data_IF_294940198647
#
_entry.id   IF_294940198647
#
_cell.length_a   1.000
_cell.length_b   1.000
_cell.length_c   1.000
_cell.angle_alpha   90.00
_cell.angle_beta   90.00
_cell.angle_gamma   90.00
#
_symmetry.space_group_name_H-M   'P 1'
#
loop_
_entity.id
_entity.type
_entity.pdbx_description
1 polymer ?
#
# COMPACT_ATOMS: atom_id res chain seq x y z
N UNK A 1 47.56 -9.00 46.49
CA UNK A 1 48.24 -9.71 45.21
C UNK A 1 46.79 -9.27 44.22
N UNK A 2 46.93 -8.91 43.34
CA UNK A 2 45.72 -9.03 42.09
C UNK A 2 44.17 -8.77 42.14
N UNK A 3 43.52 -7.73 41.71
CA UNK A 3 42.45 -7.78 40.22
C UNK A 3 41.64 -8.91 40.61
N UNK A 4 40.66 -8.83 40.18
CA UNK A 4 39.64 -9.26 39.55
C UNK A 4 38.22 -8.36 38.98
N UNK A 5 38.30 -7.69 38.07
CA UNK A 5 36.96 -6.87 37.13
C UNK A 5 35.55 -8.04 37.53
N UNK A 6 34.63 -7.74 38.15
CA UNK A 6 33.09 -8.07 37.37
C UNK A 6 32.55 -6.94 37.66
N UNK A 7 32.39 -6.26 36.59
CA UNK A 7 31.05 -4.85 35.94
C UNK A 7 29.79 -5.71 36.05
N UNK A 8 29.14 -6.27 36.91
CA UNK A 8 27.73 -6.76 36.76
C UNK A 8 27.05 -5.74 36.23
N UNK A 9 27.00 -6.31 34.84
CA UNK A 9 26.13 -5.42 33.93
C UNK A 9 24.78 -5.91 34.48
N UNK A 10 24.03 -5.65 35.44
CA UNK A 10 22.91 -5.67 35.50
C UNK A 10 22.01 -5.40 34.18
N UNK A 11 21.65 -6.25 33.63
CA UNK A 11 20.37 -6.27 32.61
C UNK A 11 19.24 -7.30 33.64
N UNK A 12 18.99 -6.30 34.27
CA UNK A 12 17.41 -6.95 34.96
C UNK A 12 16.30 -5.65 34.33
N UNK A 13 15.77 -6.30 33.38
CA UNK A 13 14.34 -5.89 33.21
C UNK A 13 13.45 -5.32 34.16
N UNK A 14 13.30 -3.69 33.55
CA UNK A 14 12.19 -3.03 34.21
C UNK A 14 11.24 -2.31 32.89
N UNK A 15 10.57 -3.56 32.52
CA UNK A 15 9.50 -3.36 30.99
C UNK A 15 8.25 -4.22 31.64
N UNK A 16 7.11 -3.49 32.56
CA UNK A 16 6.24 -4.06 32.72
C UNK A 16 5.06 -2.80 33.77
N UNK A 17 5.69 -1.92 33.26
CA UNK A 17 4.56 -0.54 34.36
C UNK A 17 4.31 0.75 33.26
N UNK A 18 5.84 0.66 32.26
CA UNK A 18 5.61 1.77 31.51
C UNK A 18 4.76 1.49 30.46
N UNK A 19 4.09 0.29 30.22
CA UNK A 19 3.28 0.19 28.94
C UNK A 19 1.77 0.21 29.44
N UNK A 20 1.35 0.06 30.63
CA UNK A 20 0.16 0.03 31.43
C UNK A 20 -0.53 1.46 31.24
N UNK A 21 0.46 2.31 31.67
CA UNK A 21 0.26 3.83 32.16
C UNK A 21 0.10 4.29 30.52
N UNK A 22 1.02 4.16 29.63
CA UNK A 22 0.63 4.72 27.73
C UNK A 22 -0.05 3.70 27.07
N UNK A 23 -0.32 2.81 27.57
CA UNK A 23 -2.19 2.11 26.72
C UNK A 23 -3.42 3.53 27.60
N UNK A 24 -3.23 3.16 28.65
CA UNK A 24 -4.14 3.78 29.65
C UNK A 24 -4.70 5.36 29.39
N UNK A 25 -3.59 6.10 28.79
CA UNK A 25 -3.69 7.24 28.47
C UNK A 25 -3.53 7.65 26.92
N UNK A 26 -3.31 6.86 26.14
CA UNK A 26 -3.82 6.57 24.81
C UNK A 26 -5.22 6.36 24.50
N UNK A 27 -5.65 5.23 25.22
CA UNK A 27 -6.94 4.97 25.25
C UNK A 27 -7.92 5.53 26.12
N UNK A 28 -7.61 6.66 26.90
CA UNK A 28 -8.84 7.66 27.10
C UNK A 28 -8.34 9.13 26.02
N UNK A 29 -7.54 9.14 25.41
CA UNK A 29 -7.39 10.31 24.57
C UNK A 29 -8.22 9.59 23.57
N UNK A 30 -7.85 8.45 23.10
CA UNK A 30 -8.78 7.79 21.90
C UNK A 30 -10.26 7.91 21.98
N UNK A 31 -10.70 7.83 23.44
CA UNK A 31 -12.19 7.85 24.10
C UNK A 31 -12.75 8.98 24.01
N UNK A 32 -11.79 9.93 24.30
CA UNK A 32 -12.41 11.19 24.25
C UNK A 32 -12.16 11.96 22.72
N UNK A 33 -11.42 11.29 22.24
CA UNK A 33 -12.05 11.67 20.46
C UNK A 33 -13.25 11.11 19.87
N UNK A 34 -13.34 9.72 20.51
CA UNK A 34 -14.66 8.62 20.23
C UNK A 34 -15.67 9.97 20.57
N UNK A 35 -16.00 10.39 21.53
CA UNK A 35 -17.06 11.03 22.31
C UNK A 35 -17.02 12.27 21.74
N UNK A 36 -16.01 13.07 21.40
CA UNK A 36 -16.04 14.40 20.59
C UNK A 36 -16.49 13.97 18.84
N UNK A 37 -16.35 13.05 18.26
CA UNK A 37 -17.16 12.55 17.24
C UNK A 37 -18.35 12.42 17.45
N UNK A 38 -19.23 13.79 16.76
CA UNK A 38 -20.60 14.04 16.67
C UNK A 38 -21.31 12.95 15.68
N UNK A 39 -20.52 12.57 14.60
CA UNK A 39 -21.55 11.52 13.83
C UNK A 39 -20.37 10.36 13.85
N UNK A 40 -20.53 9.79 14.86
CA UNK A 40 -19.97 7.76 15.31
C UNK A 40 -20.45 7.11 14.22
N UNK A 41 -21.55 7.11 13.31
CA UNK A 41 -22.59 6.69 12.81
C UNK A 41 -21.63 6.40 11.38
N UNK A 42 -21.35 7.74 10.99
CA UNK A 42 -20.44 8.05 9.51
C UNK A 42 -19.13 7.39 9.91
N UNK A 43 -18.26 7.65 10.99
CA UNK A 43 -17.26 6.76 11.61
C UNK A 43 -17.02 5.38 11.48
N UNK A 44 -17.95 4.94 11.88
CA UNK A 44 -18.40 3.48 11.53
C UNK A 44 -18.57 3.38 10.23
N UNK A 45 -19.42 3.55 9.83
CA UNK A 45 -19.60 3.12 8.22
C UNK A 45 -18.71 3.35 7.91
N UNK A 46 -17.65 4.44 7.53
CA UNK A 46 -16.45 4.56 6.86
C UNK A 46 -15.43 3.62 7.03
N UNK A 47 -15.00 3.33 8.78
CA UNK A 47 -14.20 2.79 9.16
C UNK A 47 -14.68 1.15 8.65
N UNK A 48 -16.14 0.74 9.64
CA UNK A 48 -16.39 -0.86 8.91
C UNK A 48 -16.31 -0.64 7.21
N UNK A 49 -16.33 0.06 6.10
CA UNK A 49 -16.59 -0.18 4.65
C UNK A 49 -14.97 -0.11 4.27
N UNK A 50 -13.90 0.51 5.34
CA UNK A 50 -12.05 0.69 4.85
C UNK A 50 -12.18 -0.91 5.76
N UNK A 51 -12.43 -1.27 6.67
CA UNK A 51 -12.16 -2.90 6.92
C UNK A 51 -12.61 -4.09 6.18
N UNK A 52 -13.99 -3.51 5.65
CA UNK A 52 -14.84 -4.66 4.58
C UNK A 52 -13.88 -4.20 3.58
N UNK A 53 -13.46 -3.63 2.99
CA UNK A 53 -12.40 -3.58 1.74
C UNK A 53 -11.20 -4.21 1.86
N UNK A 54 -10.61 -3.68 2.98
CA UNK A 54 -9.44 -4.23 3.26
C UNK A 54 -9.92 -5.92 2.98
N UNK A 55 -10.50 -6.94 4.21
CA UNK A 55 -11.05 -8.36 4.36
C UNK A 55 -11.03 -8.34 2.72
N UNK A 56 -11.99 -7.60 1.62
CA UNK A 56 -12.24 -8.37 0.49
C UNK A 56 -10.96 -7.80 -0.61
N UNK A 57 -10.00 -7.34 -0.36
CA UNK A 57 -8.91 -7.42 -1.22
C UNK A 57 -7.96 -8.13 -0.53
N UNK A 58 -7.71 -8.56 0.91
CA UNK A 58 -6.82 -10.05 1.46
C UNK A 58 -7.73 -11.24 0.60
N UNK A 59 -9.29 -11.49 0.60
CA UNK A 59 -9.64 -12.37 -0.10
C UNK A 59 -9.34 -12.38 -1.67
N UNK A 60 -9.72 -11.29 -2.27
CA UNK A 60 -9.13 -11.63 -3.72
C UNK A 60 -7.70 -11.57 -4.02
N UNK A 61 -6.37 -11.07 -3.45
CA UNK A 61 -4.80 -11.93 -3.20
C UNK A 61 -4.92 -12.96 -3.23
N UNK A 62 -5.57 -13.63 -2.06
CA UNK A 62 -5.76 -14.68 -1.64
C UNK A 62 -6.68 -16.08 -2.77
N UNK A 63 -7.50 -15.33 -3.70
CA UNK A 63 -8.16 -16.00 -4.82
C UNK A 63 -6.71 -16.10 -6.20
N UNK A 64 -6.82 -14.60 -6.27
CA UNK A 64 -5.45 -14.83 -7.26
C UNK A 64 -4.17 -15.56 -7.11
N UNK A 65 -3.23 -15.79 -5.80
CA UNK A 65 -2.67 -16.63 -5.20
C UNK A 65 -3.00 -18.05 -5.40
N UNK A 66 -4.26 -18.86 -5.42
CA UNK A 66 -5.07 -19.83 -5.37
C UNK A 66 -5.18 -20.55 -6.95
N UNK A 67 -5.30 -19.34 -7.87
CA UNK A 67 -4.95 -19.83 -8.86
C UNK A 67 -3.63 -20.01 -9.56
N UNK A 68 -3.55 -21.03 -10.03
CA UNK A 68 -2.14 -21.41 -10.27
C UNK A 68 -1.44 -21.08 -11.91
N UNK A 69 -2.95 -20.81 -12.14
CA UNK A 69 -2.20 -20.46 -13.98
C UNK A 69 -2.37 -19.07 -14.17
N UNK A 70 -2.96 -18.04 -12.82
CA UNK A 70 -2.74 -17.09 -13.11
C UNK A 70 -1.85 -15.92 -13.55
N UNK A 71 -1.04 -16.38 -12.86
CA UNK A 71 0.35 -15.77 -13.17
C UNK A 71 0.92 -15.92 -14.79
N UNK A 72 0.44 -17.07 -15.56
CA UNK A 72 1.03 -17.88 -17.09
C UNK A 72 0.03 -17.24 -17.60
N UNK A 73 -1.11 -16.74 -17.57
CA UNK A 73 -2.43 -16.09 -18.33
C UNK A 73 -1.49 -14.47 -18.27
N UNK A 74 -1.31 -13.88 -16.91
CA UNK A 74 -0.56 -12.65 -17.31
C UNK A 74 0.62 -12.53 -17.81
N UNK A 75 0.87 -13.50 -17.73
CA UNK A 75 2.74 -13.45 -18.66
C UNK A 75 2.13 -13.11 -19.98
N UNK A 76 1.43 -14.13 -20.52
CA UNK A 76 0.98 -14.33 -22.15
C UNK A 76 0.22 -13.43 -22.22
N UNK A 77 -0.83 -12.22 -21.50
CA UNK A 77 -1.39 -11.65 -21.95
C UNK A 77 -0.65 -10.32 -22.47
N UNK A 78 0.59 -10.10 -21.14
CA UNK A 78 1.63 -9.00 -21.33
C UNK A 78 2.33 -9.09 -22.82
N UNK A 79 2.75 -10.33 -22.94
CA UNK A 79 3.40 -10.73 -24.62
C UNK A 79 2.55 -10.42 -25.30
N UNK A 80 1.19 -10.88 -25.48
CA UNK A 80 0.46 -10.68 -26.57
C UNK A 80 0.01 -9.37 -26.64
N UNK A 81 -0.15 -8.49 -25.47
CA UNK A 81 -0.47 -6.94 -25.59
C UNK A 81 0.99 -6.32 -26.16
N UNK A 82 2.27 -6.94 -25.89
CA UNK A 82 3.70 -6.19 -25.71
C UNK A 82 4.30 -6.60 -27.44
N UNK A 83 3.50 -7.81 -27.93
CA UNK A 83 3.72 -8.16 -29.58
C UNK A 83 2.77 -7.08 -30.18
N UNK A 84 1.32 -7.25 -29.88
CA UNK A 84 0.46 -6.42 -30.68
C UNK A 84 0.80 -5.34 -30.99
N UNK A 85 1.20 -4.24 -29.57
CA UNK A 85 1.64 -2.91 -29.72
C UNK A 85 2.97 -2.77 -30.67
N UNK A 86 3.85 -3.26 -30.58
CA UNK A 86 5.41 -3.51 -31.32
C UNK A 86 4.57 -3.90 -32.86
N UNK A 87 3.70 -4.92 -33.17
CA UNK A 87 3.30 -4.76 -34.29
C UNK A 87 2.58 -3.83 -34.88
N UNK A 88 1.85 -3.32 -34.08
CA UNK A 88 0.67 -1.96 -34.35
C UNK A 88 1.62 -0.89 -34.63
N UNK A 89 2.11 -0.39 -33.77
CA UNK A 89 2.48 0.68 -33.23
C UNK A 89 4.04 1.13 -34.21
N UNK A 90 5.17 0.01 -33.95
CA UNK A 90 6.39 -0.12 -34.42
C UNK A 90 6.36 -0.23 -35.85
N UNK A 91 6.07 -1.24 -36.44
CA UNK A 91 6.04 -1.97 -37.70
C UNK A 91 5.41 -0.31 -38.35
N UNK A 92 3.92 -0.90 -38.32
CA UNK A 92 3.25 0.21 -39.42
C UNK A 92 3.36 1.74 -39.02
N UNK A 93 3.39 2.09 -40.01
CA UNK A 93 4.10 3.39 -40.82
C UNK A 93 2.87 5.28 -40.28
N UNK A 94 1.66 4.25 -40.34
CA UNK A 94 0.83 5.10 -40.05
C UNK A 94 0.45 5.10 -38.15
N UNK A 95 1.20 4.57 -37.32
CA UNK A 95 0.94 4.49 -36.17
C UNK A 95 1.62 4.85 -35.08
N UNK A 96 3.06 4.70 -35.84
CA UNK A 96 3.85 5.61 -35.27
C UNK A 96 4.04 7.36 -35.51
N UNK A 97 3.11 7.86 -36.52
CA UNK A 97 2.62 9.12 -36.87
C UNK A 97 1.18 9.77 -35.54
N UNK A 98 0.55 8.82 -35.14
CA UNK A 98 -0.42 8.51 -34.15
C UNK A 98 0.49 8.92 -32.77
N UNK A 99 1.32 8.17 -32.62
CA UNK A 99 1.87 7.20 -31.13
C UNK A 99 3.16 8.74 -31.00
N UNK A 100 3.45 9.07 -31.83
CA UNK A 100 4.71 10.46 -31.71
C UNK A 100 3.44 11.62 -31.11
N UNK A 101 1.92 12.07 -32.01
CA UNK A 101 0.86 12.70 -31.58
C UNK A 101 0.58 12.83 -30.31
N UNK A 102 0.75 11.59 -29.87
CA UNK A 102 -0.17 11.22 -28.28
C UNK A 102 0.66 10.91 -27.30
N UNK A 103 2.36 10.46 -27.78
CA UNK A 103 3.32 11.47 -26.72
C UNK A 103 3.15 12.56 -26.80
N UNK A 104 3.25 13.25 -27.35
CA UNK A 104 3.30 15.01 -27.68
C UNK A 104 1.90 15.97 -27.13
N UNK A 105 0.76 14.50 -27.28
CA UNK A 105 -0.19 15.39 -26.36
C UNK A 105 -0.23 14.85 -24.99
N UNK A 106 0.03 14.24 -24.92
CA UNK A 106 0.61 13.56 -23.10
C UNK A 106 1.63 14.31 -22.47
N UNK A 107 2.89 15.10 -23.01
CA UNK A 107 3.92 15.32 -22.90
C UNK A 107 3.20 17.09 -22.59
N UNK A 108 2.44 17.01 -23.30
CA UNK A 108 1.72 18.63 -23.44
C UNK A 108 0.88 18.74 -22.17
N UNK A 109 -0.31 18.22 -21.61
CA UNK A 109 -0.88 17.45 -20.52
C UNK A 109 -0.13 17.40 -19.28
N UNK A 110 0.82 16.53 -19.14
CA UNK A 110 1.74 16.14 -17.76
C UNK A 110 2.31 17.51 -17.46
N UNK A 111 3.18 18.55 -18.42
CA UNK A 111 4.01 19.28 -18.43
C UNK A 111 3.38 21.06 -18.55
N UNK A 112 1.94 20.57 -19.51
CA UNK A 112 0.94 22.23 -19.37
C UNK A 112 0.50 22.04 -18.07
N UNK A 113 0.13 21.48 -17.05
CA UNK A 113 -0.56 21.98 -16.16
C UNK A 113 0.05 22.37 -15.06
N UNK A 114 1.47 22.77 -15.43
CA UNK A 114 2.30 23.78 -14.49
C UNK A 114 1.98 24.97 -14.96
N UNK A 115 1.29 25.29 -15.08
CA UNK A 115 0.99 27.17 -14.71
C UNK A 115 0.71 27.49 -13.44
#
# INVERSE_FOLDING_TARGET
>A
LRRSYSLLVRASSSEETSSSVQVEEVFSDLKEKWDAVENKSTVILYGGGALVALWLSTVVIGAVNSVPLLPKIMELVGLGYTGWFVYRYLLFKSSRKELASDIEALKKKIAGTAE
#
